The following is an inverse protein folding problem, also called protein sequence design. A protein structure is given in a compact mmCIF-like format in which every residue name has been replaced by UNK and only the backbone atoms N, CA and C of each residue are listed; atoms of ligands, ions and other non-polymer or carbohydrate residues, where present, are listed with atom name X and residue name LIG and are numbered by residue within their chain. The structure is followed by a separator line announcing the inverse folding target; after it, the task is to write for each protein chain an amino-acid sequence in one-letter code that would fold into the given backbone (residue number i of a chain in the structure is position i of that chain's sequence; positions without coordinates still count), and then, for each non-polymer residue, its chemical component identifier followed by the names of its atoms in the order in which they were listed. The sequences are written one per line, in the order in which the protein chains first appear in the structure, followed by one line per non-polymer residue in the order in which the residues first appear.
data_IF_325947000000
#
_entry.id   IF_325947000000
#
_cell.length_a   1.000
_cell.length_b   1.000
_cell.length_c   1.000
_cell.angle_alpha   90.00
_cell.angle_beta   90.00
_cell.angle_gamma   90.00
#
_symmetry.space_group_name_H-M   'P 1'
#
loop_
_entity.id
_entity.type
_entity.pdbx_description
1 polymer ?
#
# COMPACT_ATOMS: atom_id res chain seq x y z
N UNK A 1 22.32 -23.45 -25.31
CA UNK A 1 21.00 -22.77 -25.45
C UNK A 1 20.46 -22.51 -24.54
N UNK A 2 21.16 -21.87 -23.33
CA UNK A 2 20.94 -21.51 -22.17
C UNK A 2 20.52 -20.12 -22.04
N UNK A 3 21.25 -19.60 -22.30
CA UNK A 3 21.29 -17.80 -22.55
C UNK A 3 20.58 -17.34 -23.03
N UNK A 4 20.14 -17.75 -24.19
CA UNK A 4 18.76 -17.16 -25.26
C UNK A 4 17.56 -17.54 -24.77
N UNK A 5 17.55 -18.30 -23.51
CA UNK A 5 16.27 -18.51 -22.66
C UNK A 5 16.18 -17.53 -21.86
N UNK A 6 17.25 -17.19 -21.09
CA UNK A 6 17.20 -16.32 -19.81
C UNK A 6 17.12 -14.83 -20.75
N UNK A 7 17.60 -14.35 -21.54
CA UNK A 7 17.15 -13.39 -22.53
C UNK A 7 15.91 -13.18 -23.01
N UNK A 8 15.02 -13.82 -23.18
CA UNK A 8 13.57 -13.69 -23.44
C UNK A 8 12.43 -13.55 -22.68
N UNK A 9 13.29 -13.43 -21.27
CA UNK A 9 12.15 -13.75 -19.90
C UNK A 9 12.54 -12.55 -19.16
N UNK A 10 13.58 -11.93 -19.63
CA UNK A 10 14.28 -10.74 -18.66
C UNK A 10 12.84 -9.57 -19.61
N UNK A 11 12.68 -9.31 -20.28
CA UNK A 11 12.00 -9.01 -21.00
C UNK A 11 10.80 -7.95 -20.84
N UNK A 12 9.83 -8.70 -19.84
CA UNK A 12 8.88 -7.99 -19.61
C UNK A 12 9.19 -6.78 -18.16
N UNK A 13 10.25 -7.05 -17.69
CA UNK A 13 11.02 -6.01 -16.54
C UNK A 13 11.82 -4.95 -17.86
N UNK A 14 12.24 -5.59 -18.89
CA UNK A 14 13.19 -4.35 -19.44
C UNK A 14 12.12 -3.90 -20.61
N UNK A 15 11.28 -4.52 -21.00
CA UNK A 15 10.30 -3.90 -22.26
C UNK A 15 8.72 -3.56 -21.55
N UNK A 16 8.19 -3.15 -20.48
CA UNK A 16 7.78 -2.00 -20.53
C UNK A 16 5.65 -2.22 -19.63
N UNK A 17 5.72 -3.27 -18.98
CA UNK A 17 4.66 -3.48 -17.90
C UNK A 17 5.30 -3.85 -16.11
N UNK A 18 5.21 -2.46 -15.49
CA UNK A 18 5.37 -2.99 -13.75
C UNK A 18 4.34 -3.51 -13.43
N UNK A 19 4.30 -4.76 -12.74
CA UNK A 19 3.04 -5.39 -12.14
C UNK A 19 2.55 -4.29 -10.86
N UNK A 20 3.56 -3.68 -10.08
CA UNK A 20 3.28 -2.75 -9.42
C UNK A 20 2.12 -1.64 -10.09
N UNK A 21 2.46 -1.29 -11.24
CA UNK A 21 1.37 -0.31 -11.83
C UNK A 21 -0.76 -0.46 -11.55
N UNK A 22 -0.64 -1.84 -12.05
CA UNK A 22 -2.28 -2.26 -11.33
C UNK A 22 -2.47 -2.07 -10.23
N UNK A 23 -1.35 -2.77 -9.50
CA UNK A 23 -1.90 -3.21 -7.87
C UNK A 23 -1.78 -1.33 -7.23
N UNK A 24 -1.03 -0.65 -7.56
CA UNK A 24 -1.36 1.22 -7.44
C UNK A 24 -2.80 1.28 -7.71
N UNK A 25 -2.78 1.09 -8.87
CA UNK A 25 -4.60 1.89 -9.07
C UNK A 25 -5.09 1.15 -8.05
N UNK A 26 -5.08 -0.47 -7.73
CA UNK A 26 -6.35 -1.49 -7.74
C UNK A 26 -6.42 -0.60 -6.17
N UNK A 27 -4.64 -0.15 -5.20
CA UNK A 27 -4.82 0.13 -3.80
C UNK A 27 -5.86 1.42 -3.76
N UNK A 28 -5.17 2.37 -4.73
CA UNK A 28 -5.94 3.72 -5.00
C UNK A 28 -8.12 4.05 -4.89
N UNK A 29 -7.93 3.51 -6.14
CA UNK A 29 -9.39 3.44 -6.00
C UNK A 29 -10.05 1.85 -5.13
N UNK A 30 -10.12 0.87 -4.76
CA UNK A 30 -10.74 0.45 -3.71
C UNK A 30 -10.33 0.88 -2.27
N UNK A 31 -9.85 1.17 -2.40
CA UNK A 31 -9.01 1.78 -0.38
C UNK A 31 -8.89 3.36 -0.29
N UNK A 32 -7.65 3.74 -0.94
CA UNK A 32 -7.50 4.94 -0.31
C UNK A 32 -8.82 6.28 -1.06
N UNK A 33 -9.28 6.15 -2.30
CA UNK A 33 -10.46 7.01 -2.80
C UNK A 33 -11.77 6.69 -1.87
N UNK A 34 -11.72 5.63 -1.67
CA UNK A 34 -13.27 5.35 -1.05
C UNK A 34 -13.25 5.97 0.33
N UNK A 35 -11.93 5.49 1.15
CA UNK A 35 -11.53 5.74 2.65
C UNK A 35 -12.05 7.05 2.59
N UNK A 36 -10.82 8.04 1.91
CA UNK A 36 -11.02 9.67 1.69
C UNK A 36 -12.35 10.48 1.82
N UNK A 37 -13.21 9.71 0.58
CA UNK A 37 -14.17 10.37 0.40
C UNK A 37 -15.26 9.96 1.30
N UNK A 38 -15.60 9.04 2.13
CA UNK A 38 -16.24 8.57 2.82
C UNK A 38 -15.85 9.30 4.71
N UNK A 39 -14.91 9.45 4.61
CA UNK A 39 -14.32 10.72 5.90
C UNK A 39 -14.98 11.77 5.79
N UNK A 40 -14.34 12.46 4.48
CA UNK A 40 -15.00 13.61 3.86
C UNK A 40 -16.34 13.94 4.35
N UNK A 41 -17.50 13.01 4.02
CA UNK A 41 -18.74 13.03 4.11
C UNK A 41 -19.55 12.84 5.20
N UNK A 42 -19.17 11.35 6.29
CA UNK A 42 -19.56 11.51 7.10
C UNK A 42 -19.05 12.30 8.85
N UNK A 43 -17.76 12.68 7.93
CA UNK A 43 -16.93 13.28 9.37
C UNK A 43 -16.73 12.27 10.87
N UNK A 44 -16.97 11.09 10.85
CA UNK A 44 -17.31 10.42 11.73
C UNK A 44 -16.71 8.68 10.98
N UNK A 45 -16.12 7.77 12.00
CA UNK A 45 -15.54 6.16 12.03
C UNK A 45 -15.77 5.42 12.95
N UNK A 46 -16.11 4.23 12.83
CA UNK A 46 -16.33 3.36 14.01
C UNK A 46 -14.74 3.07 14.67
N UNK A 47 -14.03 3.28 15.77
CA UNK A 47 -12.66 2.81 16.28
C UNK A 47 -13.11 2.02 16.66
N UNK A 48 -12.53 0.83 17.09
CA UNK A 48 -12.72 -0.28 17.89
C UNK A 48 -14.02 -1.12 17.88
N UNK A 49 -15.32 -0.20 17.26
CA UNK A 49 -16.43 -0.70 16.91
C UNK A 49 -17.18 0.49 18.15
N UNK A 50 -16.45 1.71 18.73
CA UNK A 50 -17.19 3.09 18.71
C UNK A 50 -17.19 3.78 17.95
N UNK A 51 -18.43 4.51 17.87
CA UNK A 51 -18.23 5.43 16.82
C UNK A 51 -18.08 6.71 17.77
N UNK A 52 -16.86 7.13 16.65
CA UNK A 52 -15.97 8.18 16.86
C UNK A 52 -16.28 9.85 15.66
N UNK A 53 -16.35 10.96 15.90
CA UNK A 53 -16.12 12.44 15.46
C UNK A 53 -14.45 12.34 14.61
N UNK A 54 -14.62 12.61 13.67
CA UNK A 54 -13.93 12.79 12.49
C UNK A 54 -13.82 13.87 11.99
N UNK A 55 -13.62 14.87 12.60
CA UNK A 55 -14.25 16.39 11.93
C UNK A 55 -13.37 17.09 10.69
N UNK A 56 -11.61 16.29 10.67
CA UNK A 56 -10.54 16.51 9.84
C UNK A 56 -9.67 15.26 9.78
N UNK A 57 -9.13 14.82 8.86
CA UNK A 57 -8.13 13.57 8.85
C UNK A 57 -6.81 13.41 8.16
N UNK A 58 -6.20 13.00 8.35
CA UNK A 58 -4.59 12.64 6.84
C UNK A 58 -4.61 11.20 6.75
N UNK A 59 -4.22 10.91 5.94
CA UNK A 59 -4.03 9.31 5.19
C UNK A 59 -2.58 9.28 5.15
N UNK A 60 -1.91 8.63 5.97
CA UNK A 60 -0.16 8.02 5.76
C UNK A 60 -0.41 6.62 5.05
N UNK A 61 0.05 6.62 3.48
CA UNK A 61 0.28 5.29 3.11
C UNK A 61 1.60 4.90 3.89
N UNK A 62 1.96 3.94 4.60
CA UNK A 62 3.35 3.23 4.71
C UNK A 62 3.97 2.27 3.64
N UNK A 63 4.65 2.71 2.85
CA UNK A 63 5.19 1.74 1.63
C UNK A 63 6.34 0.55 2.62
N UNK A 64 6.31 -0.38 2.48
CA UNK A 64 7.37 -1.23 2.82
C UNK A 64 8.49 -0.76 2.13
N UNK A 65 9.61 -0.80 2.40
CA UNK A 65 11.09 -0.59 1.52
C UNK A 65 11.91 -2.20 1.04
N UNK A 66 11.38 -2.85 1.55
CA UNK A 66 11.34 -4.52 1.43
C UNK A 66 9.98 -5.55 0.65
N UNK A 67 10.31 -5.95 0.01
CA UNK A 67 9.23 -7.11 -0.29
C UNK A 67 9.15 -8.89 0.53
N UNK A 68 9.85 -9.02 1.58
CA UNK A 68 10.01 -9.91 2.01
C UNK A 68 9.46 -11.20 2.10
N UNK A 69 9.18 -12.34 2.26
CA UNK A 69 8.14 -13.29 2.42
C UNK A 69 7.58 -13.40 3.64
N UNK A 70 7.99 -12.99 4.92
CA UNK A 70 6.86 -12.45 6.07
C UNK A 70 6.59 -11.04 5.96
N UNK A 71 6.75 -10.30 5.18
CA UNK A 71 5.97 -9.13 5.24
C UNK A 71 4.74 -9.21 5.72
N UNK A 72 3.80 -10.00 5.62
CA UNK A 72 2.52 -10.32 6.32
C UNK A 72 2.69 -9.98 7.82
N UNK A 73 3.80 -11.27 8.72
CA UNK A 73 4.01 -11.12 9.99
C UNK A 73 4.84 -9.56 10.25
N UNK A 74 5.63 -8.93 9.32
CA UNK A 74 6.76 -7.71 9.78
C UNK A 74 5.17 -6.50 10.17
N UNK A 75 4.22 -6.67 9.25
CA UNK A 75 3.11 -5.98 9.11
C UNK A 75 2.18 -5.80 10.42
N UNK A 76 1.93 -7.34 10.52
CA UNK A 76 1.14 -7.55 12.05
C UNK A 76 1.67 -7.31 13.06
N UNK A 77 3.38 -7.31 13.29
CA UNK A 77 4.27 -7.37 14.34
C UNK A 77 4.32 -5.66 14.51
N UNK A 78 4.17 -5.01 13.46
CA UNK A 78 4.48 -3.37 13.24
C UNK A 78 2.89 -2.91 13.98
N UNK A 79 1.58 -3.55 13.21
CA UNK A 79 0.53 -3.24 13.98
C UNK A 79 0.28 -3.29 15.45
N UNK A 80 0.96 -4.49 16.27
CA UNK A 80 0.76 -4.95 17.29
C UNK A 80 1.96 -3.84 18.37
N UNK A 81 2.99 -3.30 18.11
CA UNK A 81 3.94 -2.48 18.60
C UNK A 81 3.11 -1.56 18.64
N UNK A 82 3.27 -0.67 17.57
CA UNK A 82 2.27 0.52 17.10
C UNK A 82 0.89 0.64 17.63
N UNK A 83 0.03 -0.30 18.22
CA UNK A 83 -1.45 -0.47 18.78
C UNK A 83 -2.58 -0.05 17.95
N UNK A 84 -2.47 -0.19 16.95
CA UNK A 84 -3.12 0.36 15.87
C UNK A 84 -4.44 -0.46 16.12
N UNK A 85 -5.36 0.42 15.64
CA UNK A 85 -6.89 0.21 16.38
C UNK A 85 -7.80 -0.29 14.89
N UNK A 86 -8.53 -0.92 15.31
CA UNK A 86 -9.64 -1.43 13.87
C UNK A 86 -10.84 -0.27 13.19
N UNK A 87 -10.26 0.42 12.33
CA UNK A 87 -11.30 1.72 11.58
C UNK A 87 -12.68 0.80 10.91
N UNK A 88 -13.63 0.77 11.06
CA UNK A 88 -14.53 0.78 9.99
C UNK A 88 -15.25 1.95 9.43
N UNK A 89 -15.53 2.19 8.40
CA UNK A 89 -16.14 3.47 7.74
C UNK A 89 -17.17 2.86 6.87
N UNK A 90 -18.28 3.29 7.77
CA UNK A 90 -19.62 2.86 6.53
C UNK A 90 -19.41 3.59 5.12
N UNK A 91 -20.40 2.88 4.25
CA UNK A 91 -20.18 2.49 3.35
C UNK A 91 -21.61 2.08 2.66
N UNK A 92 -22.83 3.16 2.74
CA UNK A 92 -24.39 3.08 2.65
C UNK A 92 -24.56 2.26 1.19
N UNK A 93 -24.35 2.61 0.53
CA UNK A 93 -24.33 1.75 -1.07
C UNK A 93 -23.26 1.00 -1.33
N UNK A 94 -22.58 0.38 -0.38
CA UNK A 94 -21.10 -0.89 -0.89
C UNK A 94 -21.15 -1.26 0.41
N UNK A 95 -20.30 -1.96 0.61
CA UNK A 95 -19.99 -3.03 1.83
C UNK A 95 -18.70 -1.97 2.69
N UNK A 96 -19.21 -1.84 4.29
CA UNK A 96 -18.47 -1.43 4.91
C UNK A 96 -16.90 -1.46 4.74
N UNK A 97 -15.82 -0.73 5.11
CA UNK A 97 -14.40 -0.32 4.69
C UNK A 97 -13.76 -0.71 6.38
N UNK A 98 -13.42 -1.35 5.98
CA UNK A 98 -12.61 -2.03 7.28
C UNK A 98 -11.28 -2.24 7.22
N UNK A 99 -9.90 -1.19 8.06
CA UNK A 99 -8.66 -1.56 7.75
C UNK A 99 -8.59 -1.23 9.43
N UNK A 100 -6.95 -1.31 9.73
CA UNK A 100 -6.18 -1.52 10.75
C UNK A 100 -5.96 -0.36 10.50
N UNK A 101 -5.25 0.75 11.44
CA UNK A 101 -4.59 2.10 11.12
C UNK A 101 -3.98 2.53 12.43
N UNK A 102 -2.87 3.09 12.51
CA UNK A 102 -2.62 3.79 13.86
C UNK A 102 -3.73 5.00 14.01
N UNK A 103 -3.72 5.65 15.05
CA UNK A 103 -4.62 6.54 14.89
C UNK A 103 -4.56 7.68 16.01
N UNK A 104 -4.00 8.80 15.71
CA UNK A 104 -3.57 9.75 16.43
C UNK A 104 -4.01 11.04 16.26
N UNK A 105 -5.10 12.17 17.71
CA UNK A 105 -5.45 12.83 17.27
C UNK A 105 -4.42 13.86 17.69
N UNK A 106 -4.60 14.30 16.33
CA UNK A 106 -3.63 16.29 16.57
C UNK A 106 -4.69 17.38 17.30
N UNK A 107 -3.99 18.36 18.29
CA UNK A 107 -4.48 19.00 18.73
C UNK A 107 -6.31 19.02 18.87
N UNK A 108 -6.41 17.22 19.06
CA UNK A 108 -7.69 16.94 19.31
C UNK A 108 -8.94 16.67 18.51
N UNK A 109 -8.59 17.27 17.17
CA UNK A 109 -9.67 17.42 15.78
C UNK A 109 -9.33 17.07 14.81
N UNK A 110 -7.77 16.51 14.33
CA UNK A 110 -7.50 15.81 13.01
C UNK A 110 -6.94 14.38 13.50
N UNK A 111 -7.84 13.62 12.68
CA UNK A 111 -6.98 12.50 12.99
C UNK A 111 -6.16 11.58 12.22
N UNK A 112 -4.71 11.28 12.30
CA UNK A 112 -3.82 11.21 11.56
C UNK A 112 -4.00 9.34 11.43
N UNK A 113 -4.02 8.81 9.81
CA UNK A 113 -4.49 7.44 10.02
C UNK A 113 -3.66 6.62 9.44
N UNK A 114 -2.81 5.82 9.34
CA UNK A 114 -1.69 4.84 8.98
C UNK A 114 -2.31 3.48 8.16
N UNK A 115 -1.99 2.78 7.07
CA UNK A 115 -2.18 1.75 6.61
C UNK A 115 -0.86 1.55 5.85
N UNK A 116 -0.46 0.12 5.49
CA UNK A 116 0.04 -0.63 4.80
C UNK A 116 -0.43 -0.88 3.58
N UNK A 117 0.29 -1.13 2.38
CA UNK A 117 -0.65 -1.60 1.14
C UNK A 117 0.12 -3.38 1.00
N UNK A 118 -0.94 -3.55 2.26
CA UNK A 118 -0.20 -5.11 1.64
C UNK A 118 -0.64 -5.79 0.23
N UNK A 119 -1.21 -5.42 -0.70
CA UNK A 119 -1.06 -5.81 -2.05
C UNK A 119 0.57 -5.85 -2.57
N UNK A 120 1.13 -5.04 -1.92
CA UNK A 120 2.85 -5.32 -2.34
C UNK A 120 2.79 -6.78 -2.40
N UNK A 121 2.47 -7.22 -1.09
CA UNK A 121 3.00 -8.93 -0.92
C UNK A 121 2.89 -9.77 -2.07
N UNK A 122 1.92 -9.50 -2.68
CA UNK A 122 1.46 -10.41 -4.20
C UNK A 122 3.10 -10.22 -5.32
N UNK A 123 3.25 -8.91 -5.12
CA UNK A 123 4.57 -8.25 -5.96
C UNK A 123 5.92 -8.87 -5.67
N UNK A 124 5.79 -9.30 -4.58
CA UNK A 124 7.32 -10.34 -4.26
C UNK A 124 7.15 -11.65 -5.34
N UNK A 125 5.80 -12.40 -4.82
CA UNK A 125 5.69 -13.58 -5.81
C UNK A 125 5.78 -13.57 -6.93
N UNK A 126 5.06 -12.49 -7.41
CA UNK A 126 5.43 -12.18 -8.73
C UNK A 126 6.71 -11.98 -9.37
N UNK A 127 7.41 -11.66 -8.68
CA UNK A 127 8.73 -11.74 -9.13
C UNK A 127 9.12 -12.58 -9.15
N UNK A 128 9.45 -13.10 -8.35
CA UNK A 128 10.27 -14.66 -7.68
C UNK A 128 9.66 -15.70 -8.98
N UNK A 129 8.44 -15.89 -9.21
CA UNK A 129 7.76 -16.59 -9.98
C UNK A 129 8.22 -16.14 -11.81
N UNK A 130 8.30 -14.89 -11.70
CA UNK A 130 8.57 -13.94 -13.13
C UNK A 130 10.42 -14.59 -13.56
N UNK A 131 11.02 -14.06 -12.94
CA UNK A 131 12.46 -14.46 -12.35
C UNK A 131 12.62 -16.04 -12.29
N UNK A 132 12.13 -16.91 -12.13
CA UNK A 132 12.48 -18.21 -12.37
C UNK A 132 14.26 -18.33 -11.74
N UNK A 133 15.00 -17.80 -11.05
CA UNK A 133 16.33 -17.75 -10.52
C UNK A 133 16.70 -18.87 -9.88
N UNK A 134 17.24 -19.58 -10.73
CA UNK A 134 17.21 -21.03 -9.93
C UNK A 134 18.57 -21.33 -9.05
N UNK A 135 19.85 -19.96 -9.53
CA UNK A 135 21.09 -20.59 -8.14
C UNK A 135 21.83 -19.44 -8.08
N UNK A 136 22.53 -19.58 -7.56
CA UNK A 136 23.53 -18.29 -6.44
C UNK A 136 23.70 -17.03 -7.31
N UNK A 137 22.88 -16.15 -6.38
CA UNK A 137 23.35 -14.42 -6.96
C UNK A 137 22.09 -13.90 -7.48
N UNK A 138 20.81 -14.72 -7.61
CA UNK A 138 19.21 -14.51 -8.14
C UNK A 138 18.93 -13.21 -7.04
N UNK A 139 19.42 -13.46 -5.98
CA UNK A 139 19.02 -12.31 -4.28
C UNK A 139 19.46 -10.49 -5.07
N UNK A 140 20.49 -10.89 -5.04
CA UNK A 140 20.85 -8.99 -5.60
C UNK A 140 20.13 -8.96 -6.63
N UNK A 141 19.29 -9.38 -8.26
CA UNK A 141 18.83 -9.39 -8.99
C UNK A 141 17.37 -8.85 -8.70
N UNK A 142 17.04 -10.05 -8.22
CA UNK A 142 15.62 -9.50 -7.47
C UNK A 142 15.23 -8.76 -6.30
N UNK A 143 15.87 -8.04 -5.62
CA UNK A 143 16.07 -7.17 -4.50
C UNK A 143 16.14 -5.37 -5.72
N UNK A 144 16.89 -5.74 -6.65
CA UNK A 144 17.01 -4.48 -7.58
C UNK A 144 15.49 -4.20 -8.33
N UNK A 145 15.08 -5.33 -8.82
CA UNK A 145 13.42 -5.47 -9.34
C UNK A 145 12.81 -4.86 -8.16
N UNK A 146 12.29 -5.52 -7.34
CA UNK A 146 12.11 -5.15 -6.23
C UNK A 146 11.97 -3.83 -5.87
N UNK A 147 13.43 -3.19 -5.44
CA UNK A 147 12.95 -1.79 -5.19
C UNK A 147 12.85 -1.25 -6.63
N UNK A 148 13.24 -1.24 -7.64
CA UNK A 148 12.54 -0.68 -9.04
C UNK A 148 10.88 -0.81 -8.80
N UNK A 149 9.90 -1.36 -8.11
CA UNK A 149 8.84 -1.89 -8.35
C UNK A 149 8.20 -1.01 -7.14
N UNK A 150 8.67 -0.85 -6.03
CA UNK A 150 8.37 -0.21 -5.09
C UNK A 150 8.37 1.10 -5.23
N UNK A 151 9.54 1.82 -5.95
CA UNK A 151 9.42 2.94 -6.33
C UNK A 151 8.52 3.41 -7.61
N UNK A 152 7.96 2.38 -8.10
CA UNK A 152 6.90 2.29 -9.41
C UNK A 152 5.95 2.83 -8.85
N UNK A 153 5.21 1.94 -7.74
CA UNK A 153 4.03 1.66 -7.22
C UNK A 153 3.70 3.35 -6.40
N UNK A 154 4.99 3.63 -5.52
CA UNK A 154 4.62 4.68 -4.94
C UNK A 154 4.68 5.89 -5.97
N UNK A 155 5.55 6.17 -6.96
CA UNK A 155 5.26 7.15 -8.13
C UNK A 155 3.61 7.11 -8.86
N UNK A 156 3.50 5.83 -9.22
CA UNK A 156 2.20 6.26 -9.43
C UNK A 156 1.00 6.64 -8.47
N UNK A 157 0.86 5.64 -7.50
CA UNK A 157 -0.11 5.89 -6.00
C UNK A 157 -0.03 7.43 -6.18
N UNK A 158 1.01 8.45 -5.75
CA UNK A 158 1.64 9.94 -5.76
C UNK A 158 0.41 10.54 -6.60
N UNK A 159 0.82 10.40 -8.21
CA UNK A 159 0.16 10.89 -8.95
C UNK A 159 -1.11 10.65 -9.09
N UNK A 160 -1.83 9.48 -8.62
CA UNK A 160 -2.98 9.53 -8.36
C UNK A 160 -3.70 10.04 -7.43
N UNK A 161 -2.95 10.33 -5.90
CA UNK A 161 -3.45 10.93 -5.41
C UNK A 161 -3.56 12.62 -5.01
N UNK A 162 -2.60 13.12 -6.25
CA UNK A 162 -2.13 14.41 -6.29
C UNK A 162 -3.21 14.54 -7.18
N UNK A 163 -4.05 14.02 -7.96
CA UNK A 163 -5.61 14.18 -9.08
C UNK A 163 -6.43 14.08 -8.36
N UNK A 164 -6.55 13.66 -7.71
CA UNK A 164 -8.16 12.99 -7.43
C UNK A 164 -8.08 14.36 -6.07
N UNK A 165 -9.16 15.28 -6.25
CA UNK A 165 -9.71 15.91 -5.25
C UNK A 165 -9.85 16.02 -3.86
N UNK A 166 -10.49 14.02 -3.96
CA UNK A 166 -10.41 13.28 -2.27
C UNK A 166 -9.34 13.38 -1.74
N UNK A 167 -8.20 13.20 -2.18
CA UNK A 167 -7.32 12.37 -1.52
C UNK A 167 -6.23 13.38 -1.77
N UNK A 168 -6.25 14.93 -2.64
CA UNK A 168 -4.95 15.77 -2.71
C UNK A 168 -5.30 16.48 -1.48
N UNK A 169 -3.64 16.76 -0.55
CA UNK A 169 -3.36 17.13 0.98
C UNK A 169 -4.50 16.76 1.86
N UNK A 170 -4.71 15.54 1.36
CA UNK A 170 -5.07 14.50 2.60
C UNK A 170 -4.01 13.23 2.86
N UNK A 171 -3.98 12.87 1.51
CA UNK A 171 -2.90 11.69 2.12
C UNK A 171 -1.83 12.06 1.64
N UNK A 172 -0.39 11.15 2.41
CA UNK A 172 0.81 11.24 1.70
C UNK A 172 1.47 10.09 1.90
N UNK A 173 2.81 9.94 1.01
CA UNK A 173 2.96 8.20 1.23
C UNK A 173 4.43 8.39 1.54
N UNK A 174 5.08 7.49 2.14
CA UNK A 174 6.08 7.20 2.65
C UNK A 174 7.25 6.10 2.93
N UNK A 175 7.80 5.58 2.42
CA UNK A 175 8.65 4.44 2.28
C UNK A 175 9.63 4.09 3.59
N UNK A 176 9.15 3.01 4.27
CA UNK A 176 9.68 2.57 5.17
C UNK A 176 10.42 1.54 5.70
N UNK A 177 11.00 1.28 6.83
CA UNK A 177 11.34 -0.53 7.50
C UNK A 177 10.47 -0.23 8.18
N UNK A 178 9.55 -1.95 8.05
CA UNK A 178 8.16 -1.89 8.60
C UNK A 178 8.27 -2.93 9.60
#
# INVERSE_FOLDING_TARGET
MIEAHVKSRSGIFEGGIFPSVPLAFGYFYNFVEVVCRRLATAKAAKINGTLKPIPDFKLQVLIPDDLADDMKAKVAAAKNIRKWEQISVEAPETRAYEFFADVKFRAGKTAILQDVPTALLSLHQTITEFLKLSHVGSDQKEKLVEAREIRRFKLVLDHLIKKSSATKNKVRTEIVDI
#
